data_IF_933970026471
#
_entry.id   IF_933970026471
#
_cell.length_a   1.000
_cell.length_b   1.000
_cell.length_c   1.000
_cell.angle_alpha   90.00
_cell.angle_beta   90.00
_cell.angle_gamma   90.00
#
_symmetry.space_group_name_H-M   'P 1'
#
loop_
_entity.id
_entity.type
_entity.pdbx_description
1 polymer ?
#
# COMPACT_ATOMS: atom_id res chain seq x y z
N UNK A 1 -4.20 5.77 -11.11
CA UNK A 1 -3.98 4.01 -10.68
C UNK A 1 -2.86 3.75 -10.19
N UNK A 2 -3.37 2.77 -8.97
CA UNK A 2 -2.66 2.32 -7.62
C UNK A 2 -2.14 1.08 -7.59
N UNK A 3 -1.01 1.25 -6.71
CA UNK A 3 -0.08 -0.29 -6.15
C UNK A 3 -0.29 -0.33 -5.07
N UNK A 4 -0.15 -1.45 -4.56
CA UNK A 4 -0.42 -1.92 -3.37
C UNK A 4 1.07 -3.03 -2.72
N UNK A 5 1.75 -2.20 -2.06
CA UNK A 5 2.96 -3.01 -1.62
C UNK A 5 3.11 -3.40 -0.20
N UNK A 6 2.84 -4.61 0.33
CA UNK A 6 3.38 -5.19 1.64
C UNK A 6 4.55 -5.66 2.39
N UNK A 7 5.09 -5.51 3.15
CA UNK A 7 6.42 -5.56 3.33
C UNK A 7 6.00 -6.61 4.45
N UNK A 8 7.01 -7.68 3.95
CA UNK A 8 7.09 -9.25 4.99
C UNK A 8 7.31 -8.85 6.63
N UNK A 9 6.81 -9.41 7.51
CA UNK A 9 7.16 -9.37 8.70
C UNK A 9 6.12 -7.83 9.68
N UNK A 10 5.51 -7.60 8.52
CA UNK A 10 4.65 -6.27 8.65
C UNK A 10 3.36 -6.25 8.34
N UNK A 11 1.80 -6.02 9.17
CA UNK A 11 0.81 -5.98 8.79
C UNK A 11 -0.15 -4.32 8.37
N UNK A 12 1.20 -3.90 7.94
CA UNK A 12 0.85 -3.14 6.94
C UNK A 12 1.01 -3.39 5.24
N UNK A 13 -0.02 -2.39 4.57
CA UNK A 13 -0.55 -2.82 3.21
C UNK A 13 -0.35 -1.00 2.91
N UNK A 14 0.83 -0.56 2.19
CA UNK A 14 1.12 0.72 1.35
C UNK A 14 0.59 0.68 0.01
N UNK A 15 -0.87 1.73 -0.01
CA UNK A 15 -1.36 1.90 -1.15
C UNK A 15 -0.66 3.77 -2.16
N UNK A 16 0.08 3.10 -2.60
CA UNK A 16 0.49 4.64 -3.52
C UNK A 16 -0.46 4.76 -4.69
N UNK A 17 -0.55 6.19 -4.92
CA UNK A 17 -1.61 6.43 -5.99
C UNK A 17 -1.46 8.04 -6.44
N UNK A 18 -1.32 8.62 -7.56
CA UNK A 18 -1.46 9.79 -7.64
C UNK A 18 -2.57 10.91 -7.46
N UNK A 19 -2.46 11.93 -7.37
CA UNK A 19 -3.69 12.73 -6.59
C UNK A 19 -4.55 12.84 -7.51
N UNK A 20 -5.77 12.86 -7.04
CA UNK A 20 -6.79 13.54 -8.58
C UNK A 20 -6.59 15.13 -8.96
N UNK A 21 -6.73 15.67 -7.47
CA UNK A 21 -6.89 16.83 -7.73
C UNK A 21 -5.42 17.39 -8.31
N UNK A 22 -4.14 17.00 -7.66
CA UNK A 22 -2.82 17.50 -8.09
C UNK A 22 -1.95 16.49 -8.43
N UNK A 23 -1.88 16.08 -10.42
CA UNK A 23 -1.18 15.70 -10.87
C UNK A 23 0.17 15.81 -10.68
N UNK A 24 0.77 14.23 -10.90
CA UNK A 24 2.24 14.36 -10.50
C UNK A 24 2.48 14.71 -8.93
N UNK A 25 1.41 14.43 -8.13
CA UNK A 25 1.67 14.55 -6.30
C UNK A 25 0.87 13.21 -6.10
N UNK A 26 2.34 12.69 -5.21
CA UNK A 26 2.07 10.76 -4.54
C UNK A 26 1.29 11.17 -3.60
N UNK A 27 0.04 10.25 -3.48
CA UNK A 27 -0.74 10.24 -1.76
C UNK A 27 -0.02 8.47 -1.14
N UNK A 28 -0.55 8.66 -0.27
CA UNK A 28 -0.36 7.06 0.76
C UNK A 28 -0.96 6.89 1.26
N UNK A 29 -2.30 6.01 1.42
CA UNK A 29 -2.68 5.25 2.42
C UNK A 29 -2.49 4.28 2.70
N UNK A 30 -2.09 3.88 4.09
CA UNK A 30 -1.42 3.09 5.17
C UNK A 30 -3.02 2.44 5.67
N UNK A 31 -2.44 0.93 5.47
CA UNK A 31 -4.04 0.22 5.90
C UNK A 31 -2.99 -0.53 6.79
N UNK A 32 -3.56 -0.50 8.29
CA UNK A 32 -3.11 -1.68 9.21
C UNK A 32 -3.94 -2.74 9.10
N UNK A 33 -3.42 -3.75 9.14
CA UNK A 33 -4.79 -4.98 9.17
C UNK A 33 -4.24 -5.53 10.55
N UNK A 34 -5.36 -6.05 11.37
CA UNK A 34 -5.45 -6.92 11.97
C UNK A 34 -4.82 -8.81 11.85
N UNK A 35 -5.20 -9.46 12.59
CA UNK A 35 -4.42 -10.56 12.65
C UNK A 35 -5.37 -11.83 11.82
N UNK A 36 -6.44 -11.51 11.67
CA UNK A 36 -7.61 -12.18 10.36
C UNK A 36 -7.37 -11.29 9.18
N UNK A 37 -6.66 -10.46 9.00
CA UNK A 37 -6.59 -9.62 7.53
C UNK A 37 -7.42 -8.45 7.61
N UNK A 38 -8.44 -8.10 8.55
CA UNK A 38 -9.22 -7.16 8.27
C UNK A 38 -8.39 -5.53 8.46
N UNK A 39 -9.01 -4.81 8.25
CA UNK A 39 -8.31 -3.83 7.94
C UNK A 39 -8.98 -2.78 9.50
N UNK A 40 -7.45 -3.16 10.20
CA UNK A 40 -8.06 -2.39 12.04
C UNK A 40 -7.73 -0.86 12.18
N UNK A 41 -7.26 -0.06 10.86
CA UNK A 41 -7.22 1.12 10.92
C UNK A 41 -6.77 1.50 9.37
N UNK A 42 -6.43 2.91 9.08
CA UNK A 42 -6.25 3.12 7.95
C UNK A 42 -5.90 5.05 8.50
N UNK A 43 -4.58 5.41 8.03
CA UNK A 43 -4.45 7.01 7.55
C UNK A 43 -3.77 7.39 6.16
N UNK A 44 -4.23 8.50 5.56
CA UNK A 44 -3.11 9.05 4.52
C UNK A 44 -2.37 9.87 5.02
N UNK A 45 -1.18 9.46 3.92
CA UNK A 45 -0.18 10.53 4.41
C UNK A 45 0.52 10.89 2.89
N UNK A 46 0.88 12.68 3.07
CA UNK A 46 1.83 12.79 1.66
C UNK A 46 2.61 12.53 1.38
N UNK A 47 2.88 11.70 0.82
CA UNK A 47 3.95 10.87 0.33
C UNK A 47 4.97 11.50 -0.80
N UNK A 48 6.22 11.39 -1.22
CA UNK A 48 6.81 11.45 -2.16
C UNK A 48 7.10 10.16 -2.56
N UNK A 49 8.00 10.87 -4.35
CA UNK A 49 8.56 9.98 -5.09
C UNK A 49 9.72 8.81 -4.83
N UNK A 50 10.77 9.96 -3.36
CA UNK A 50 11.45 8.61 -2.85
C UNK A 50 10.73 7.52 -1.94
N UNK A 51 9.79 7.69 -1.11
CA UNK A 51 9.34 6.60 -0.60
C UNK A 51 8.44 5.76 -1.75
N UNK A 52 8.08 6.01 -2.78
CA UNK A 52 7.48 4.55 -3.88
C UNK A 52 8.76 4.23 -4.31
N UNK A 53 10.32 4.89 -4.65
CA UNK A 53 11.08 3.97 -4.94
C UNK A 53 11.62 3.37 -3.83
N UNK A 54 11.86 3.73 -2.73
CA UNK A 54 11.85 2.52 -1.54
C UNK A 54 11.22 1.66 -1.40
N UNK A 55 10.02 1.65 -1.54
CA UNK A 55 9.25 0.65 -1.55
C UNK A 55 9.51 -0.30 -3.02
N UNK A 56 9.49 0.03 -3.82
CA UNK A 56 9.86 -0.53 -4.89
C UNK A 56 11.18 -1.54 -4.79
N UNK A 57 12.27 -0.81 -4.33
CA UNK A 57 13.60 -1.46 -3.86
C UNK A 57 13.55 -2.56 -3.12
N UNK A 58 12.56 -2.45 -2.04
CA UNK A 58 12.14 -3.48 -0.71
C UNK A 58 11.67 -4.71 -1.67
N UNK A 59 10.43 -4.35 -2.79
CA UNK A 59 9.78 -5.64 -3.34
C UNK A 59 11.96 -6.09 -4.43
N UNK A 60 11.89 -5.37 -5.33
CA UNK A 60 13.09 -6.17 -5.50
C UNK A 60 14.11 -6.85 -4.70
N UNK A 61 14.25 -6.51 -3.38
CA UNK A 61 15.23 -7.18 -2.65
C UNK A 61 14.99 -8.12 -1.88
N UNK A 62 13.20 -8.92 -2.35
CA UNK A 62 12.65 -9.74 -1.68
C UNK A 62 11.98 -9.48 -0.19
N UNK A 63 12.41 -7.92 0.22
CA UNK A 63 11.47 -7.64 1.81
C UNK A 63 9.91 -7.27 1.61
N UNK A 64 9.66 -6.82 0.49
CA UNK A 64 7.99 -6.78 0.71
C UNK A 64 7.30 -7.09 -0.87
N UNK A 65 6.19 -7.43 -0.93
CA UNK A 65 5.26 -8.22 -2.19
C UNK A 65 4.65 -6.83 -2.44
N UNK A 66 4.02 -7.04 -4.28
CA UNK A 66 3.37 -6.35 -4.61
C UNK A 66 1.70 -6.95 -4.61
N UNK A 67 0.73 -6.26 -4.10
CA UNK A 67 -0.34 -7.36 -4.29
C UNK A 67 -1.44 -6.56 -5.28
N UNK A 68 -1.98 -7.05 -6.04
CA UNK A 68 -2.76 -6.93 -7.04
C UNK A 68 -3.86 -6.39 -6.69
N UNK A 69 -4.49 -4.90 -7.49
CA UNK A 69 -5.93 -4.51 -6.93
C UNK A 69 -6.90 -6.04 -6.74
N UNK A 70 -7.16 -6.51 -7.12
CA UNK A 70 -8.25 -7.76 -7.25
C UNK A 70 -7.55 -8.69 -6.31
N UNK A 71 -6.57 -8.82 -5.49
CA UNK A 71 -6.12 -9.74 -4.31
C UNK A 71 -6.55 -8.52 -3.12
N UNK A 72 -6.14 -7.14 -3.30
CA UNK A 72 -6.55 -6.27 -2.13
C UNK A 72 -8.33 -6.20 -2.10
N UNK A 73 -8.67 -6.25 -3.15
CA UNK A 73 -10.19 -6.25 -3.59
C UNK A 73 -11.05 -7.42 -2.66
N UNK A 74 -10.48 -8.34 -2.78
CA UNK A 74 -10.45 -9.89 -1.45
C UNK A 74 -10.63 -9.91 -0.38
N UNK A 75 -9.37 -8.94 -0.14
CA UNK A 75 -8.44 -9.12 1.14
C UNK A 75 -9.73 -7.73 2.18
N UNK A 76 -10.43 -7.11 1.29
CA UNK A 76 -11.14 -6.03 2.05
C UNK A 76 -13.04 -6.31 1.98
N UNK A 77 -12.77 -7.51 0.73
CA UNK A 77 -14.66 -7.69 0.40
C UNK A 77 -14.94 -9.07 0.90
N UNK A 78 -14.28 -9.93 1.22
CA UNK A 78 -14.22 -11.14 1.61
C UNK A 78 -14.80 -10.92 3.13
N UNK A 79 -15.48 -9.84 3.66
CA UNK A 79 -16.23 -10.08 4.82
C UNK A 79 -17.81 -10.89 4.86
#
# INVERSE_FOLDING_TARGET
MSIFIRPHESNNVFCFYEDIDNPNLIKTISYQLDTDGTIKSQWEKTSNLKQLLGAIKSIEAGKAELISEKNWQKLILNK
#
